data_IF_069556873876
#
_entry.id   IF_069556873876
#
_cell.length_a   1.000
_cell.length_b   1.000
_cell.length_c   1.000
_cell.angle_alpha   90.00
_cell.angle_beta   90.00
_cell.angle_gamma   90.00
#
_symmetry.space_group_name_H-M   'P 1'
#
loop_
_entity.id
_entity.type
_entity.pdbx_description
1 polymer ?
#
# COMPACT_ATOMS: atom_id res chain seq x y z
N UNK A 1 19.53 -27.78 70.69
CA UNK A 1 18.28 -26.17 70.44
C UNK A 1 18.34 -26.16 68.83
N UNK A 2 16.50 -25.62 68.53
CA UNK A 2 16.83 -26.02 67.53
C UNK A 2 16.67 -25.67 66.23
N UNK A 3 16.72 -25.92 64.58
CA UNK A 3 16.94 -25.51 63.55
C UNK A 3 15.92 -25.44 62.94
N UNK A 4 15.02 -24.46 62.99
CA UNK A 4 14.30 -23.67 61.94
C UNK A 4 14.45 -23.79 60.71
N UNK A 5 14.24 -25.04 59.34
CA UNK A 5 13.81 -24.79 58.25
C UNK A 5 12.76 -24.27 58.10
N UNK A 6 12.73 -22.95 57.39
CA UNK A 6 11.18 -22.13 56.79
C UNK A 6 11.61 -22.68 55.30
N UNK A 7 10.40 -23.33 54.67
CA UNK A 7 10.35 -23.80 53.63
C UNK A 7 9.57 -22.80 52.87
N UNK A 8 9.66 -21.96 51.70
CA UNK A 8 8.61 -20.94 51.76
C UNK A 8 8.21 -21.49 49.87
N UNK A 9 6.79 -21.31 50.01
CA UNK A 9 5.59 -22.00 49.21
C UNK A 9 6.26 -20.75 47.71
N UNK A 10 6.32 -21.74 46.32
CA UNK A 10 6.49 -20.98 45.09
C UNK A 10 5.47 -20.81 44.52
N UNK A 11 4.95 -19.82 44.90
CA UNK A 11 3.66 -19.31 43.81
C UNK A 11 4.28 -19.25 42.26
N UNK A 12 3.63 -20.28 41.55
CA UNK A 12 3.03 -20.76 40.51
C UNK A 12 2.20 -18.93 40.01
N UNK A 13 2.70 -18.73 39.13
CA UNK A 13 2.11 -17.25 38.69
C UNK A 13 1.33 -17.92 37.48
N UNK A 14 -0.23 -18.52 37.50
CA UNK A 14 -0.48 -18.93 36.54
C UNK A 14 -0.76 -17.40 35.71
N UNK A 15 -0.40 -16.94 34.77
CA UNK A 15 -0.63 -15.70 33.60
C UNK A 15 -2.07 -15.71 33.62
N UNK A 16 -2.75 -14.71 33.02
CA UNK A 16 -4.57 -14.64 32.75
C UNK A 16 -4.15 -14.66 31.47
N UNK A 17 -4.26 -15.63 30.51
CA UNK A 17 -4.50 -15.88 29.18
C UNK A 17 -5.91 -14.41 28.90
N UNK A 18 -5.12 -13.70 28.07
CA UNK A 18 -6.23 -12.20 27.65
C UNK A 18 -6.69 -12.77 26.26
N UNK A 19 -8.28 -12.93 26.06
CA UNK A 19 -8.98 -13.38 25.11
C UNK A 19 -9.28 -12.77 23.98
N UNK A 20 -8.36 -11.54 24.04
CA UNK A 20 -8.06 -10.39 23.15
C UNK A 20 -7.15 -10.26 21.79
N UNK A 21 -6.09 -11.66 22.16
CA UNK A 21 -5.18 -11.81 21.29
C UNK A 21 -5.44 -13.12 20.36
N UNK A 22 -6.90 -12.24 19.26
CA UNK A 22 -6.88 -13.31 18.41
C UNK A 22 -5.87 -13.07 17.09
N UNK A 23 -5.03 -14.08 16.81
CA UNK A 23 -3.98 -14.51 16.08
C UNK A 23 -3.90 -13.60 14.97
N UNK A 24 -3.42 -12.43 14.58
CA UNK A 24 -3.43 -11.80 13.08
C UNK A 24 -3.31 -12.67 11.90
N UNK A 25 -2.71 -13.89 12.16
CA UNK A 25 -2.31 -15.00 11.20
C UNK A 25 -3.95 -15.55 10.83
N UNK A 26 -5.15 -15.40 11.29
CA UNK A 26 -6.36 -15.74 10.84
C UNK A 26 -6.81 -15.01 10.16
N UNK A 27 -6.65 -13.42 10.39
CA UNK A 27 -6.87 -12.61 9.24
C UNK A 27 -6.01 -12.59 8.39
N UNK A 28 -5.10 -12.57 8.03
CA UNK A 28 -4.13 -13.02 7.26
C UNK A 28 -4.71 -14.06 6.28
N UNK A 29 -4.72 -15.23 6.35
CA UNK A 29 -5.05 -16.32 6.04
C UNK A 29 -6.91 -16.35 5.50
N UNK A 30 -7.78 -15.37 5.83
CA UNK A 30 -8.97 -15.18 5.56
C UNK A 30 -9.18 -14.32 4.71
N UNK A 31 -7.60 -13.15 4.29
CA UNK A 31 -7.55 -12.21 3.73
C UNK A 31 -7.30 -12.47 1.96
N UNK A 32 -6.20 -13.51 2.10
CA UNK A 32 -5.75 -14.90 1.11
C UNK A 32 -6.75 -15.32 0.43
N UNK A 33 -7.74 -15.78 1.12
CA UNK A 33 -8.85 -16.56 0.64
C UNK A 33 -9.70 -15.83 0.09
N UNK A 34 -9.87 -14.77 0.34
CA UNK A 34 -10.79 -13.64 -0.32
C UNK A 34 -10.15 -12.93 -1.61
N UNK A 35 -8.76 -12.87 -1.43
CA UNK A 35 -8.37 -12.60 -2.95
C UNK A 35 -8.28 -13.68 -3.78
N UNK A 36 -8.13 -15.00 -3.13
CA UNK A 36 -8.33 -16.11 -4.19
C UNK A 36 -9.46 -16.00 -4.79
N UNK A 37 -10.79 -15.88 -4.16
CA UNK A 37 -12.34 -15.89 -4.08
C UNK A 37 -12.37 -15.36 -5.70
N UNK A 38 -11.85 -13.65 -5.33
CA UNK A 38 -12.16 -12.48 -6.07
C UNK A 38 -11.21 -13.15 -7.38
N UNK A 39 -10.05 -13.63 -7.43
CA UNK A 39 -9.42 -14.63 -8.86
C UNK A 39 -10.40 -15.10 -9.33
N UNK A 40 -10.82 -15.87 -8.57
CA UNK A 40 -11.62 -17.25 -9.29
C UNK A 40 -12.97 -17.26 -9.92
N UNK A 41 -14.04 -15.68 -9.04
CA UNK A 41 -14.52 -14.48 -9.54
C UNK A 41 -15.00 -14.61 -10.89
N UNK A 42 -13.65 -13.17 -11.24
CA UNK A 42 -13.19 -13.37 -12.40
C UNK A 42 -12.80 -14.07 -13.59
N UNK A 43 -12.18 -14.88 -13.21
CA UNK A 43 -11.92 -16.20 -14.30
C UNK A 43 -13.24 -16.98 -14.30
N UNK A 44 -14.24 -17.18 -14.20
CA UNK A 44 -15.40 -17.53 -13.83
C UNK A 44 -16.36 -16.60 -15.38
N UNK A 45 -16.38 -15.29 -14.62
CA UNK A 45 -17.04 -13.91 -15.72
C UNK A 45 -16.23 -14.53 -16.48
N UNK A 46 -15.11 -13.95 -16.93
CA UNK A 46 -14.25 -14.09 -18.41
C UNK A 46 -14.54 -15.42 -19.34
N UNK A 47 -14.89 -16.81 -18.73
CA UNK A 47 -15.32 -17.72 -19.08
C UNK A 47 -16.82 -17.86 -19.53
N UNK A 48 -17.90 -17.40 -18.39
CA UNK A 48 -18.94 -16.89 -19.37
C UNK A 48 -19.14 -16.08 -20.62
N UNK A 49 -18.32 -14.86 -20.51
CA UNK A 49 -18.60 -13.84 -21.45
C UNK A 49 -17.76 -14.64 -22.92
N UNK A 50 -16.97 -15.63 -22.92
CA UNK A 50 -16.52 -16.09 -23.87
C UNK A 50 -17.44 -17.24 -24.63
N UNK A 51 -17.99 -17.86 -23.63
CA UNK A 51 -19.03 -19.00 -23.78
C UNK A 51 -20.24 -18.24 -24.79
N UNK A 52 -20.47 -16.95 -24.19
CA UNK A 52 -21.54 -16.42 -25.03
C UNK A 52 -20.79 -15.58 -26.49
N UNK A 53 -19.86 -15.21 -26.37
CA UNK A 53 -18.86 -14.86 -27.54
C UNK A 53 -19.19 -16.08 -28.54
N UNK A 54 -18.69 -17.51 -28.43
CA UNK A 54 -18.62 -18.69 -29.02
C UNK A 54 -20.53 -18.91 -29.41
N UNK A 55 -21.29 -18.08 -29.10
CA UNK A 55 -22.44 -18.91 -29.61
C UNK A 55 -22.54 -18.58 -31.26
N UNK A 56 -23.32 -19.24 -32.01
CA UNK A 56 -23.46 -18.94 -33.43
C UNK A 56 -24.41 -17.64 -33.37
N UNK A 57 -24.01 -16.75 -34.52
CA UNK A 57 -24.76 -15.85 -34.57
C UNK A 57 -26.05 -16.20 -34.73
N UNK A 58 -27.10 -15.71 -34.84
CA UNK A 58 -29.21 -16.07 -35.16
C UNK A 58 -28.55 -17.19 -36.23
N UNK A 59 -29.47 -18.12 -36.28
CA UNK A 59 -30.24 -19.10 -37.81
C UNK A 59 -30.83 -17.85 -38.01
N UNK A 60 -31.12 -17.33 -39.52
CA UNK A 60 -31.73 -16.15 -39.94
C UNK A 60 -30.98 -15.33 -40.79
N UNK A 61 -29.61 -15.43 -40.93
CA UNK A 61 -28.92 -14.14 -41.91
C UNK A 61 -28.97 -15.31 -43.32
N UNK A 62 -29.97 -15.27 -44.34
CA UNK A 62 -29.72 -15.52 -45.61
C UNK A 62 -28.96 -14.41 -46.36
N UNK A 63 -28.24 -14.54 -47.18
CA UNK A 63 -27.16 -13.44 -47.68
C UNK A 63 -27.63 -13.55 -49.31
N UNK A 64 -27.31 -12.73 -50.13
CA UNK A 64 -27.48 -11.92 -51.69
C UNK A 64 -29.53 -12.49 -51.99
N UNK A 65 -29.86 -10.78 -51.75
CA UNK A 65 -31.15 -10.91 -52.74
C UNK A 65 -30.13 -9.65 -53.65
N UNK A 66 -30.33 -10.10 -55.27
CA UNK A 66 -29.92 -9.58 -56.39
C UNK A 66 -30.59 -7.46 -56.05
N UNK A 67 -29.63 -7.07 -56.27
CA UNK A 67 -29.52 -5.08 -55.91
C UNK A 67 -29.53 -4.75 -57.35
N UNK A 68 -31.38 -4.75 -58.06
CA UNK A 68 -31.82 -4.46 -59.06
C UNK A 68 -31.98 -2.63 -59.01
N UNK A 69 -30.87 -1.81 -59.60
CA UNK A 69 -30.94 -0.77 -59.45
C UNK A 69 -32.76 0.17 -60.00
N UNK A 70 -33.00 0.94 -58.16
CA UNK A 70 -34.21 1.42 -58.60
C UNK A 70 -34.62 2.89 -59.53
N UNK A 71 -35.37 2.80 -60.17
CA UNK A 71 -35.69 3.56 -61.26
C UNK A 71 -35.93 4.73 -60.93
N UNK A 72 -35.33 6.22 -61.41
CA UNK A 72 -35.12 7.64 -60.48
C UNK A 72 -36.17 8.70 -60.47
N UNK A 73 -37.59 8.24 -60.99
CA UNK A 73 -38.13 8.55 -60.32
C UNK A 73 -39.25 8.41 -59.34
N UNK A 74 -39.23 7.56 -58.62
CA UNK A 74 -39.90 7.02 -57.25
C UNK A 74 -40.11 8.07 -56.35
N UNK A 75 -40.85 8.84 -55.80
CA UNK A 75 -40.88 9.42 -54.44
C UNK A 75 -39.79 8.63 -53.46
N UNK A 76 -39.53 9.15 -52.82
CA UNK A 76 -38.69 8.62 -51.13
C UNK A 76 -39.74 8.28 -50.26
N UNK A 77 -39.45 6.73 -49.39
CA UNK A 77 -40.02 6.46 -48.44
C UNK A 77 -40.15 7.35 -47.28
N UNK A 78 -40.58 7.73 -46.95
CA UNK A 78 -40.61 8.82 -45.51
C UNK A 78 -40.26 7.95 -44.46
N UNK A 79 -38.63 8.04 -44.02
CA UNK A 79 -38.23 7.43 -42.08
C UNK A 79 -39.25 7.18 -41.48
N UNK A 80 -39.74 6.72 -40.64
CA UNK A 80 -40.84 7.09 -39.49
C UNK A 80 -39.41 7.54 -38.86
N UNK A 81 -39.79 8.53 -37.47
CA UNK A 81 -39.14 9.53 -37.00
C UNK A 81 -38.60 8.30 -36.37
N UNK A 82 -37.25 8.77 -35.29
CA UNK A 82 -36.61 7.32 -34.27
C UNK A 82 -37.47 7.28 -33.28
N UNK A 83 -38.02 6.34 -32.75
CA UNK A 83 -38.73 6.06 -31.50
C UNK A 83 -38.20 6.70 -30.35
N UNK A 84 -38.84 7.77 -30.01
CA UNK A 84 -37.99 7.97 -28.81
C UNK A 84 -38.33 7.25 -27.80
N UNK A 85 -37.80 6.25 -26.62
CA UNK A 85 -37.59 5.50 -26.18
C UNK A 85 -38.61 6.61 -25.00
N UNK A 86 -39.22 5.96 -23.78
CA UNK A 86 -39.84 7.03 -22.72
C UNK A 86 -38.79 6.85 -21.85
N UNK A 87 -38.24 8.12 -21.23
CA UNK A 87 -37.39 8.45 -20.38
C UNK A 87 -38.10 7.17 -19.11
N UNK A 88 -37.22 5.92 -18.57
CA UNK A 88 -37.53 5.00 -17.83
C UNK A 88 -36.76 5.74 -16.57
N UNK A 89 -37.81 6.37 -15.99
CA UNK A 89 -37.91 7.13 -14.59
C UNK A 89 -37.53 5.71 -13.80
N UNK A 90 -35.90 6.02 -12.77
CA UNK A 90 -35.60 4.59 -12.62
C UNK A 90 -36.68 3.99 -11.30
N UNK A 91 -37.22 2.84 -11.10
CA UNK A 91 -37.68 1.91 -10.43
C UNK A 91 -37.48 2.44 -9.08
N UNK A 92 -38.60 3.26 -7.94
CA UNK A 92 -37.97 3.33 -6.67
C UNK A 92 -36.92 1.93 -5.97
N UNK A 93 -37.48 1.11 -6.06
CA UNK A 93 -36.46 -0.50 -5.60
C UNK A 93 -35.34 -0.12 -5.85
N UNK A 94 -34.72 0.30 -7.10
CA UNK A 94 -33.20 0.44 -8.14
C UNK A 94 -32.75 1.51 -7.56
N UNK A 95 -33.38 2.33 -6.91
CA UNK A 95 -32.76 3.46 -6.37
C UNK A 95 -32.27 3.21 -4.88
N UNK A 96 -33.24 2.64 -4.21
CA UNK A 96 -32.75 1.87 -3.00
C UNK A 96 -31.45 1.03 -2.93
N UNK A 97 -31.76 0.00 -3.54
CA UNK A 97 -30.69 -1.06 -4.02
C UNK A 97 -29.41 -0.46 -4.64
N UNK A 98 -29.16 0.56 -5.20
CA UNK A 98 -28.41 1.59 -5.99
C UNK A 98 -27.54 2.16 -4.80
N UNK A 99 -28.03 1.89 -3.75
CA UNK A 99 -27.72 3.74 -2.95
C UNK A 99 -27.11 2.81 -1.41
N UNK A 100 -27.68 1.48 -1.17
CA UNK A 100 -27.67 0.20 -0.39
C UNK A 100 -25.80 0.04 -1.27
N UNK A 101 -25.48 -0.27 -1.89
CA UNK A 101 -24.52 -0.80 -2.93
C UNK A 101 -23.42 0.04 -2.83
N UNK A 102 -23.92 1.27 -2.94
CA UNK A 102 -22.80 3.02 -2.56
C UNK A 102 -22.41 2.72 -1.25
N UNK A 103 -23.09 2.86 -0.72
CA UNK A 103 -22.75 2.79 1.03
C UNK A 103 -22.00 1.78 1.14
N UNK A 104 -22.27 0.56 1.02
CA UNK A 104 -21.71 -0.84 0.84
C UNK A 104 -19.91 -0.62 1.22
N UNK A 105 -19.96 0.23 -0.57
CA UNK A 105 -18.62 0.08 -1.43
C UNK A 105 -17.65 1.16 -0.58
N UNK A 106 -18.49 2.53 -0.34
CA UNK A 106 -17.89 3.70 0.87
C UNK A 106 -17.35 2.88 2.15
N UNK A 107 -17.81 2.31 2.57
CA UNK A 107 -17.93 1.77 3.88
C UNK A 107 -16.84 0.94 3.67
N UNK A 108 -16.48 0.28 2.74
CA UNK A 108 -15.49 -1.10 2.52
C UNK A 108 -14.21 -0.38 2.25
N UNK A 109 -13.73 0.89 1.24
CA UNK A 109 -13.11 1.55 1.13
C UNK A 109 -12.67 2.20 2.27
N UNK A 110 -13.52 2.90 3.16
CA UNK A 110 -12.80 3.37 4.31
C UNK A 110 -12.56 2.45 5.63
N UNK A 111 -12.64 1.25 5.38
CA UNK A 111 -11.99 0.13 5.97
C UNK A 111 -11.23 -0.29 5.64
N UNK A 112 -10.63 -0.94 4.73
CA UNK A 112 -9.19 -0.55 3.86
C UNK A 112 -8.17 0.40 3.47
N UNK A 113 -8.59 1.62 3.80
CA UNK A 113 -8.04 2.74 3.90
C UNK A 113 -7.26 2.68 5.54
N UNK A 114 -8.31 2.02 6.32
CA UNK A 114 -7.82 2.12 7.53
C UNK A 114 -7.14 1.38 8.01
N UNK A 115 -7.42 0.27 7.79
CA UNK A 115 -6.04 -0.97 7.73
C UNK A 115 -5.21 -0.90 7.06
N UNK A 116 -5.10 -0.28 5.66
CA UNK A 116 -3.45 0.29 5.30
C UNK A 116 -3.00 1.08 5.91
N UNK A 117 -3.46 2.14 6.57
CA UNK A 117 -3.13 2.63 7.78
C UNK A 117 -2.38 2.49 8.83
N UNK A 118 -2.97 1.52 9.54
CA UNK A 118 -2.61 0.59 10.49
C UNK A 118 -1.70 -0.31 10.27
N UNK A 119 -1.47 -0.55 9.15
CA UNK A 119 -0.67 -1.36 8.97
C UNK A 119 0.79 -1.18 8.53
N UNK A 120 0.51 0.30 7.97
CA UNK A 120 1.49 1.32 7.79
C UNK A 120 2.44 1.47 9.27
N UNK A 121 1.42 2.04 10.02
CA UNK A 121 1.79 2.41 11.70
C UNK A 121 2.38 1.36 12.58
N UNK A 122 1.72 0.29 12.46
CA UNK A 122 2.68 -1.10 13.05
C UNK A 122 4.18 -1.55 12.35
N UNK A 123 4.19 -1.55 11.43
CA UNK A 123 5.09 -1.45 10.50
C UNK A 123 6.47 -0.33 10.90
N UNK A 124 5.80 0.87 11.16
CA UNK A 124 6.82 2.14 11.51
C UNK A 124 7.26 1.55 13.09
N UNK A 125 6.05 1.23 14.12
CA UNK A 125 6.48 0.86 15.40
C UNK A 125 7.38 -0.21 15.21
N UNK A 126 7.36 -1.79 14.23
CA UNK A 126 8.15 -2.88 14.41
C UNK A 126 9.97 -2.50 14.01
N UNK A 127 9.70 -1.47 13.26
CA UNK A 127 11.34 -1.14 12.85
C UNK A 127 12.12 -0.62 14.27
N UNK A 128 13.33 -1.17 15.13
CA UNK A 128 13.77 -0.98 16.14
C UNK A 128 15.12 0.75 15.64
N UNK A 129 15.04 1.08 14.63
CA UNK A 129 15.68 1.78 13.83
C UNK A 129 14.96 2.84 13.56
N UNK A 130 13.46 2.99 13.13
CA UNK A 130 12.61 3.66 12.75
C UNK A 130 13.10 5.30 12.75
N UNK A 131 13.60 5.89 13.91
CA UNK A 131 14.27 7.76 14.21
C UNK A 131 15.25 7.82 13.26
N UNK A 132 15.98 6.80 12.92
CA UNK A 132 17.14 7.24 12.32
C UNK A 132 17.18 7.12 10.88
N UNK A 133 16.06 6.07 10.52
CA UNK A 133 15.55 5.70 8.80
C UNK A 133 14.68 6.18 8.37
N UNK A 134 13.65 6.80 8.97
CA UNK A 134 12.34 6.87 8.78
C UNK A 134 11.88 7.94 9.66
N UNK A 135 12.17 8.98 9.92
CA UNK A 135 11.73 9.81 11.49
C UNK A 135 10.76 10.58 10.37
N UNK A 136 10.59 11.35 9.48
CA UNK A 136 10.34 11.67 8.95
C UNK A 136 8.82 10.89 8.40
N UNK A 137 8.64 9.90 7.80
CA UNK A 137 7.40 9.02 8.08
C UNK A 137 6.79 8.81 9.09
N UNK A 138 7.21 8.55 9.77
CA UNK A 138 7.10 8.19 11.66
C UNK A 138 6.62 9.37 12.14
N UNK A 139 6.69 10.91 11.86
CA UNK A 139 6.07 12.28 12.28
C UNK A 139 4.93 12.40 11.72
N UNK A 140 5.01 12.15 9.95
CA UNK A 140 3.98 12.24 8.96
C UNK A 140 2.74 11.46 9.38
N UNK A 141 2.80 9.92 10.00
CA UNK A 141 2.23 9.04 10.55
C UNK A 141 1.17 9.17 11.99
N UNK A 142 2.44 9.87 12.55
CA UNK A 142 2.30 10.08 14.23
C UNK A 142 2.23 11.68 14.59
N UNK A 143 1.20 12.33 14.90
CA UNK A 143 1.44 13.27 14.95
C UNK A 143 1.30 14.27 16.34
N UNK A 144 2.65 14.78 16.05
CA UNK A 144 3.18 15.56 17.26
C UNK A 144 2.43 16.34 17.95
N UNK A 145 1.89 16.59 19.22
CA UNK A 145 1.54 16.89 20.07
C UNK A 145 1.37 18.38 20.11
N UNK A 146 0.08 19.37 19.90
CA UNK A 146 0.57 20.62 19.56
C UNK A 146 1.60 21.52 20.73
N UNK A 147 2.47 22.29 20.25
CA UNK A 147 3.48 22.87 21.04
C UNK A 147 4.71 21.90 21.17
N UNK A 148 5.29 21.15 20.89
CA UNK A 148 6.36 19.87 20.77
C UNK A 148 6.71 20.44 19.70
N UNK A 149 8.13 20.16 19.34
CA UNK A 149 8.51 20.64 17.80
C UNK A 149 9.53 19.03 17.81
N UNK A 150 9.47 18.39 16.57
CA UNK A 150 10.08 17.29 16.04
C UNK A 150 11.31 17.66 16.81
N UNK A 151 12.54 16.22 17.18
CA UNK A 151 13.43 16.23 17.54
C UNK A 151 14.51 16.56 16.17
N UNK A 152 15.29 18.13 16.56
CA UNK A 152 15.97 18.59 14.98
C UNK A 152 17.41 17.80 14.74
N UNK A 153 17.80 17.03 15.68
CA UNK A 153 19.01 15.73 15.33
C UNK A 153 18.50 14.99 14.57
N UNK A 154 17.60 14.18 14.43
CA UNK A 154 17.24 13.44 13.60
C UNK A 154 16.22 14.35 11.96
N UNK A 155 15.82 15.11 12.03
CA UNK A 155 15.59 15.80 10.76
C UNK A 155 16.78 16.08 10.34
N UNK A 156 17.53 16.08 10.89
CA UNK A 156 19.01 16.96 10.06
C UNK A 156 19.68 15.54 9.48
N UNK A 157 19.91 14.41 9.76
CA UNK A 157 20.37 13.09 9.21
C UNK A 157 19.98 13.14 7.65
N UNK A 158 20.87 12.42 6.94
CA UNK A 158 20.91 12.13 5.69
C UNK A 158 20.02 11.56 5.55
N UNK A 159 19.80 10.15 5.96
CA UNK A 159 19.19 9.03 6.25
C UNK A 159 17.81 9.66 6.12
N UNK A 160 17.40 10.37 6.44
CA UNK A 160 15.71 11.33 6.73
C UNK A 160 15.36 12.54 5.63
N UNK A 161 16.16 12.36 5.27
CA UNK A 161 15.82 13.32 3.81
C UNK A 161 15.21 13.24 2.67
N UNK A 162 14.39 13.47 2.04
CA UNK A 162 13.55 12.89 0.88
C UNK A 162 14.90 11.99 -0.11
N UNK A 163 14.06 11.41 -0.43
CA UNK A 163 15.11 10.09 -1.39
C UNK A 163 15.13 11.34 -2.74
N UNK A 164 15.99 11.42 -3.27
CA UNK A 164 16.43 11.99 -4.01
C UNK A 164 16.36 11.58 -5.79
N UNK A 165 16.15 12.13 -6.53
CA UNK A 165 15.18 11.73 -8.25
C UNK A 165 16.52 10.88 -8.48
N UNK A 166 16.20 10.28 -9.47
CA UNK A 166 17.63 8.93 -9.56
C UNK A 166 18.26 9.29 -10.61
N UNK A 167 18.02 10.37 -11.17
CA UNK A 167 18.99 11.34 -12.13
C UNK A 167 19.10 11.89 -11.74
N UNK A 168 19.08 12.42 -10.38
CA UNK A 168 20.30 13.26 -9.75
C UNK A 168 21.94 12.59 -9.65
N UNK A 169 22.66 13.54 -9.90
CA UNK A 169 24.20 13.11 -9.54
C UNK A 169 24.81 14.29 -8.53
N UNK A 170 24.11 15.08 -7.93
CA UNK A 170 24.77 15.40 -6.93
C UNK A 170 25.17 15.11 -6.15
N UNK A 171 26.32 15.89 -5.04
CA UNK A 171 27.02 14.97 -4.04
C UNK A 171 26.08 14.64 -2.39
N UNK A 172 24.68 15.65 -2.15
CA UNK A 172 23.88 15.91 -1.40
C UNK A 172 23.10 14.67 -2.14
N UNK A 173 22.59 14.18 -3.32
CA UNK A 173 22.06 13.06 -3.75
C UNK A 173 22.77 11.69 -3.13
N UNK A 174 23.75 11.58 -3.92
CA UNK A 174 24.72 10.29 -3.65
C UNK A 174 24.93 10.08 -2.28
N UNK A 175 25.54 10.99 -1.38
CA UNK A 175 26.10 10.87 0.08
C UNK A 175 23.99 10.49 0.73
N UNK A 176 22.80 11.22 0.16
CA UNK A 176 21.20 10.80 0.79
C UNK A 176 21.36 9.57 0.56
N UNK A 177 21.38 9.05 -0.59
CA UNK A 177 21.42 7.29 -1.25
C UNK A 177 22.06 6.45 -0.37
N UNK A 178 23.44 6.64 -0.18
CA UNK A 178 24.50 6.35 0.65
C UNK A 178 23.70 5.83 2.15
N UNK A 179 23.68 7.11 2.37
CA UNK A 179 23.26 6.81 3.89
C UNK A 179 21.74 6.67 4.22
N UNK A 180 20.99 6.60 2.88
CA UNK A 180 19.67 6.00 3.58
C UNK A 180 19.50 4.00 3.69
N UNK A 181 20.84 3.37 2.59
CA UNK A 181 21.07 1.99 2.87
C UNK A 181 22.29 1.93 4.18
N UNK A 182 22.58 2.94 4.68
CA UNK A 182 23.08 2.55 6.23
C UNK A 182 22.83 4.01 7.15
N UNK A 183 21.49 3.49 7.60
CA UNK A 183 20.99 4.70 8.66
C UNK A 183 21.00 4.98 10.31
N UNK A 184 22.22 3.24 10.42
CA UNK A 184 23.19 3.06 11.62
C UNK A 184 24.33 3.86 11.77
N UNK A 185 24.56 5.05 10.72
CA UNK A 185 25.83 5.68 10.67
C UNK A 185 25.71 6.86 11.33
N UNK A 186 24.25 7.40 11.28
CA UNK A 186 23.70 8.68 11.79
C UNK A 186 24.26 9.66 11.14
N UNK A 187 24.73 9.83 9.50
CA UNK A 187 25.31 11.09 9.10
C UNK A 187 24.60 12.45 8.85
N UNK A 188 24.91 13.49 9.01
CA UNK A 188 24.56 14.95 9.01
C UNK A 188 24.91 14.88 7.57
N UNK A 189 24.57 16.52 6.87
CA UNK A 189 24.93 17.28 6.12
C UNK A 189 26.07 17.66 5.86
N UNK A 190 26.81 17.41 7.36
CA UNK A 190 28.18 17.98 7.28
C UNK A 190 29.29 16.74 6.71
N UNK A 191 28.98 15.50 6.89
CA UNK A 191 29.54 14.46 6.44
C UNK A 191 29.84 13.99 5.19
N UNK A 192 28.62 14.83 4.01
CA UNK A 192 28.88 14.85 2.56
C UNK A 192 29.61 14.40 1.79
N UNK A 193 30.87 15.12 2.07
CA UNK A 193 32.22 15.07 0.89
C UNK A 193 32.82 14.00 1.41
N UNK A 194 33.06 13.43 2.66
CA UNK A 194 33.46 12.11 3.23
C UNK A 194 32.79 11.08 2.44
N UNK A 195 31.27 10.84 2.58
CA UNK A 195 30.39 10.08 2.29
C UNK A 195 30.71 9.44 0.55
N UNK A 196 30.68 11.12 -0.18
CA UNK A 196 30.61 10.98 -1.48
C UNK A 196 32.15 10.13 -2.14
N UNK A 197 33.16 10.19 -0.89
CA UNK A 197 34.26 10.05 -1.36
C UNK A 197 34.06 8.35 -0.94
N UNK A 198 33.63 7.90 -0.02
CA UNK A 198 32.95 6.28 0.16
C UNK A 198 32.73 5.71 -0.54
N UNK A 199 31.45 6.60 -0.92
CA UNK A 199 30.23 6.20 -2.10
C UNK A 199 31.47 5.87 -3.87
N UNK A 200 32.35 6.53 -3.53
CA UNK A 200 33.18 6.83 -5.01
C UNK A 200 34.50 5.47 -4.73
N UNK A 201 34.67 5.10 -3.54
CA UNK A 201 35.83 3.84 -3.25
C UNK A 201 34.78 2.50 -3.60
N UNK A 202 34.21 2.52 -3.00
CA UNK A 202 33.43 1.20 -2.97
C UNK A 202 33.70 0.49 -1.54
N UNK A 203 32.61 -0.86 -1.37
CA UNK A 203 32.28 -1.40 0.05
C UNK A 203 33.45 -1.97 0.61
N UNK A 204 35.07 -1.77 -0.10
CA UNK A 204 36.19 -2.29 0.88
C UNK A 204 36.91 -1.55 1.38
N UNK A 205 36.35 -0.24 1.35
CA UNK A 205 36.58 1.25 2.00
C UNK A 205 36.24 1.29 3.20
N UNK A 206 34.97 0.55 3.74
CA UNK A 206 34.56 1.11 4.85
C UNK A 206 35.24 0.71 6.44
N UNK A 207 35.38 -0.65 5.89
CA UNK A 207 36.40 -0.84 7.64
C UNK A 207 37.95 -0.34 7.83
N UNK A 208 38.34 0.49 6.73
CA UNK A 208 39.19 1.17 6.94
C UNK A 208 39.03 2.51 6.66
N UNK A 209 38.20 3.28 6.79
CA UNK A 209 37.49 4.60 6.87
C UNK A 209 37.13 4.77 8.20
N UNK A 210 36.43 3.80 9.02
CA UNK A 210 36.06 3.56 10.28
C UNK A 210 37.57 3.79 11.21
N UNK A 211 38.88 2.97 10.37
CA UNK A 211 39.87 2.95 11.28
C UNK A 211 40.46 4.34 11.04
N UNK A 212 40.14 5.17 10.55
CA UNK A 212 40.98 6.34 10.31
C UNK A 212 40.09 7.24 10.47
N UNK A 213 38.87 7.60 10.78
CA UNK A 213 37.90 8.60 11.24
C UNK A 213 37.26 8.56 12.13
N UNK A 214 36.79 7.64 12.76
CA UNK A 214 35.95 7.15 13.66
C UNK A 214 36.19 7.84 15.22
N UNK A 215 36.02 8.85 15.73
CA UNK A 215 36.01 9.64 17.00
C UNK A 215 34.99 9.25 17.21
N UNK A 216 34.28 8.06 17.49
CA UNK A 216 32.78 7.67 18.00
C UNK A 216 32.73 8.36 19.44
N UNK A 217 32.06 9.43 19.23
CA UNK A 217 31.99 10.36 21.02
C UNK A 217 30.88 9.19 21.09
N UNK A 218 31.26 8.45 22.52
CA UNK A 218 30.87 7.92 23.67
C UNK A 218 29.91 9.22 24.80
N UNK A 219 29.05 8.82 24.01
CA UNK A 219 27.80 9.35 25.10
C UNK A 219 27.72 8.25 26.49
N UNK A 220 28.45 8.61 27.29
CA UNK A 220 28.69 8.04 28.67
C UNK A 220 27.35 8.83 29.51
#
# INVERSE_FOLDING_TARGET
MASHQGAMPIYSSSSPQDPRAQPISDFVASFEQLLESQKQARIIKEAEIRKRLAAPPFPGYTPAAQYTPPDPSAPLPELPPPATSPSSLPNPRQIIISELQRQAISRQRTRMENARKEARRASLRAHPHVLSRRFRDYNNEFRIPAGQRPEPYYMNLLANRPEPRQDDRSDVAVATRYAQERPYNFWTVRDTPFIVEMAKRGPLSEAEARKKGGVLVKWD
#
